data_IF_744367636778
#
_entry.id   IF_744367636778
#
_cell.length_a   1.000
_cell.length_b   1.000
_cell.length_c   1.000
_cell.angle_alpha   90.00
_cell.angle_beta   90.00
_cell.angle_gamma   90.00
#
_symmetry.space_group_name_H-M   'P 1'
#
loop_
_entity.id
_entity.type
_entity.pdbx_description
1 polymer ?
#
# COMPACT_ATOMS: atom_id res chain seq x y z
N UNK A 1 -2.26 3.59 -13.64
CA UNK A 1 -1.81 4.96 -14.40
C UNK A 1 -1.37 4.40 -15.91
N UNK A 2 -1.06 3.13 -16.54
CA UNK A 2 -1.11 2.43 -17.99
C UNK A 2 -2.70 1.90 -18.22
N UNK A 3 -3.17 1.52 -17.82
CA UNK A 3 -4.72 0.88 -17.80
C UNK A 3 -5.66 2.10 -18.23
N UNK A 4 -5.20 3.27 -17.53
CA UNK A 4 -6.30 4.63 -17.29
C UNK A 4 -5.34 5.64 -18.21
N UNK A 5 -4.41 5.17 -19.24
CA UNK A 5 -3.72 5.94 -20.41
C UNK A 5 -2.69 6.56 -20.08
N UNK A 6 -2.01 6.52 -19.15
CA UNK A 6 -0.46 7.44 -18.70
C UNK A 6 0.43 6.19 -19.34
N UNK A 7 1.38 7.15 -20.04
CA UNK A 7 2.60 6.31 -20.57
C UNK A 7 3.39 5.64 -19.26
N UNK A 8 4.22 4.48 -19.76
CA UNK A 8 4.72 3.45 -18.89
C UNK A 8 5.56 4.11 -18.42
N UNK A 9 6.03 4.89 -18.77
CA UNK A 9 7.54 5.72 -18.00
C UNK A 9 6.38 6.91 -16.61
N UNK A 10 6.06 7.63 -16.88
CA UNK A 10 5.10 8.02 -16.22
C UNK A 10 4.48 7.63 -15.37
N UNK A 11 3.39 6.13 -15.29
CA UNK A 11 3.03 5.64 -14.13
C UNK A 11 4.18 4.99 -13.69
N UNK A 12 5.30 4.75 -13.97
CA UNK A 12 6.20 4.04 -13.61
C UNK A 12 7.02 5.01 -12.18
N UNK A 13 7.71 6.80 -12.59
CA UNK A 13 7.67 7.52 -11.69
C UNK A 13 6.76 7.98 -11.10
N UNK A 14 5.31 8.09 -10.87
CA UNK A 14 4.18 8.56 -9.88
C UNK A 14 4.10 7.83 -9.30
N UNK A 15 4.30 6.15 -9.33
CA UNK A 15 4.26 4.95 -8.52
C UNK A 15 5.27 5.03 -7.50
N UNK A 16 6.75 5.45 -7.96
CA UNK A 16 7.65 5.59 -6.80
C UNK A 16 7.62 6.64 -6.09
N UNK A 17 7.35 7.78 -6.73
CA UNK A 17 7.09 9.05 -5.85
C UNK A 17 5.68 8.65 -5.37
N UNK A 18 4.71 8.01 -5.07
CA UNK A 18 3.92 8.13 -4.52
C UNK A 18 4.08 6.91 -3.13
N UNK A 19 4.71 5.95 -3.55
CA UNK A 19 4.40 5.49 -2.41
C UNK A 19 6.07 5.69 -1.26
N UNK A 20 7.10 6.24 -1.89
CA UNK A 20 8.03 7.20 -1.36
C UNK A 20 7.68 8.36 -0.44
N UNK A 21 6.66 9.14 -1.07
CA UNK A 21 5.67 10.26 -0.21
C UNK A 21 4.91 9.82 0.99
N UNK A 22 3.99 8.74 0.66
CA UNK A 22 3.41 8.31 1.35
C UNK A 22 4.47 7.72 2.86
N UNK A 23 5.29 7.05 2.62
CA UNK A 23 6.39 6.62 3.96
C UNK A 23 6.65 7.99 4.64
N UNK A 24 7.63 9.05 4.00
CA UNK A 24 7.93 10.24 4.40
C UNK A 24 6.31 10.80 4.94
N UNK A 25 5.50 10.87 4.86
CA UNK A 25 4.46 11.72 5.50
C UNK A 25 4.20 10.92 6.91
N UNK A 26 4.34 9.56 7.16
CA UNK A 26 4.52 8.54 8.28
C UNK A 26 5.36 8.93 9.21
N UNK A 27 7.11 8.73 8.91
CA UNK A 27 8.35 9.05 9.01
C UNK A 27 8.70 9.68 9.60
N UNK A 28 9.00 9.76 11.46
CA UNK A 28 9.03 10.72 12.54
C UNK A 28 7.60 11.44 12.79
N UNK A 29 6.92 10.74 12.58
CA UNK A 29 5.20 11.01 13.35
C UNK A 29 4.84 9.82 14.64
N UNK A 30 4.31 10.38 15.21
CA UNK A 30 3.48 9.56 16.06
C UNK A 30 1.69 9.12 15.70
N UNK A 31 1.79 9.46 14.11
CA UNK A 31 0.41 9.53 13.64
C UNK A 31 -0.44 7.91 13.16
N UNK A 32 -0.66 7.13 13.43
CA UNK A 32 -1.18 5.90 13.25
C UNK A 32 -1.53 5.65 11.53
N UNK A 33 -0.97 5.09 10.97
CA UNK A 33 -0.91 5.03 9.46
C UNK A 33 -2.84 4.61 9.18
N UNK A 34 -3.68 4.54 9.79
CA UNK A 34 -4.99 4.58 9.51
C UNK A 34 -5.44 5.69 9.94
N UNK A 35 -5.16 6.72 10.76
CA UNK A 35 -5.45 7.86 11.06
C UNK A 35 -4.95 9.05 9.49
N UNK A 36 -3.77 8.85 8.98
CA UNK A 36 -3.19 9.55 7.99
C UNK A 36 -3.86 9.11 6.78
N UNK A 37 -4.31 7.58 6.75
CA UNK A 37 -4.95 7.37 5.48
C UNK A 37 -6.23 8.01 5.59
N UNK A 38 -6.84 7.95 6.57
CA UNK A 38 -8.31 8.92 6.64
C UNK A 38 -8.24 10.00 6.07
N UNK A 39 -7.03 10.86 6.77
CA UNK A 39 -6.83 12.63 6.49
C UNK A 39 -6.53 12.44 4.77
N UNK A 40 -6.28 11.80 4.34
CA UNK A 40 -6.45 11.65 2.47
C UNK A 40 -7.32 11.24 1.92
N UNK A 41 -8.85 10.52 2.61
CA UNK A 41 -10.04 10.35 2.25
C UNK A 41 -10.78 11.35 2.34
N UNK A 42 -11.70 11.73 0.95
CA UNK A 42 -12.51 12.70 1.51
C UNK A 42 -13.99 12.00 1.21
N UNK A 43 -14.95 12.36 1.83
CA UNK A 43 -16.09 11.68 1.73
C UNK A 43 -16.76 11.50 0.29
N UNK A 44 -16.88 10.27 -0.43
CA UNK A 44 -17.29 10.36 -1.92
C UNK A 44 -16.36 10.75 -2.91
N UNK A 45 -14.95 10.29 -2.16
CA UNK A 45 -13.95 11.16 -3.17
C UNK A 45 -13.24 9.44 -4.21
N UNK A 46 -12.76 10.38 -4.98
CA UNK A 46 -11.46 9.08 -6.02
C UNK A 46 -10.50 8.07 -4.78
N UNK A 47 -10.32 8.37 -3.75
CA UNK A 47 -9.43 8.10 -2.55
C UNK A 47 -10.14 6.72 -2.19
N UNK A 48 -11.38 6.96 -1.94
CA UNK A 48 -12.47 6.19 -0.78
C UNK A 48 -13.19 5.13 -2.31
N UNK A 49 -13.16 5.43 -3.23
CA UNK A 49 -13.89 4.17 -4.48
C UNK A 49 -12.79 3.20 -4.37
N UNK A 50 -11.44 3.88 -4.54
CA UNK A 50 -10.27 3.29 -4.82
C UNK A 50 -9.86 2.18 -3.74
N UNK A 51 -10.02 2.54 -2.57
CA UNK A 51 -9.57 2.03 -1.14
C UNK A 51 -10.76 0.76 -1.02
N UNK A 52 -11.97 1.23 -1.14
CA UNK A 52 -13.21 0.20 -1.49
C UNK A 52 -12.85 -1.11 -2.37
N UNK A 53 -12.37 -0.66 -3.44
CA UNK A 53 -11.70 -2.04 -4.17
C UNK A 53 -11.02 -2.79 -3.70
N UNK A 54 -9.44 -1.95 -3.10
CA UNK A 54 -8.78 -2.73 -2.26
C UNK A 54 -9.02 -3.57 -0.77
N UNK A 55 -10.03 -2.87 -0.47
CA UNK A 55 -10.69 -3.83 0.82
C UNK A 55 -11.50 -4.81 0.02
N UNK A 56 -12.39 -4.67 -0.52
CA UNK A 56 -13.07 -5.85 -1.70
C UNK A 56 -12.22 -6.99 -2.17
N UNK A 57 -10.96 -6.85 -2.46
CA UNK A 57 -9.89 -7.76 -3.08
C UNK A 57 -9.46 -8.25 -1.64
N UNK A 58 -9.37 -8.44 -0.34
CA UNK A 58 -8.85 -8.39 0.43
C UNK A 58 -7.57 -8.07 0.67
N UNK A 59 -6.80 -6.92 0.40
CA UNK A 59 -5.53 -6.79 0.36
C UNK A 59 -4.73 -6.60 1.98
N UNK A 60 -5.46 -5.47 2.41
CA UNK A 60 -4.88 -6.14 3.85
C UNK A 60 -4.66 -7.65 4.60
N UNK A 61 -5.71 -8.59 3.93
CA UNK A 61 -5.28 -10.29 4.83
C UNK A 61 -3.89 -10.67 3.91
N UNK A 62 -4.18 -10.41 2.40
CA UNK A 62 -3.04 -10.77 1.68
C UNK A 62 -1.92 -10.39 2.05
N UNK A 63 -1.20 -8.88 2.07
CA UNK A 63 -0.23 -8.88 2.75
C UNK A 63 0.56 -9.15 3.89
N UNK A 64 -0.35 -9.40 5.16
CA UNK A 64 -0.18 -10.55 6.37
C UNK A 64 -0.08 -11.26 5.84
N UNK A 65 -0.60 -12.28 5.23
CA UNK A 65 -0.51 -13.68 5.25
C UNK A 65 0.67 -14.03 3.71
N UNK A 66 1.24 -12.99 3.11
CA UNK A 66 2.71 -12.85 2.46
C UNK A 66 3.85 -13.07 3.50
N UNK A 67 3.70 -12.02 4.60
CA UNK A 67 4.41 -11.63 5.56
C UNK A 67 4.44 -12.95 6.59
N UNK A 68 3.45 -13.41 6.69
CA UNK A 68 3.67 -14.52 7.81
C UNK A 68 4.48 -15.69 7.04
N UNK A 69 4.23 -16.00 5.93
CA UNK A 69 4.09 -16.97 4.58
C UNK A 69 6.10 -17.01 4.47
N UNK A 70 6.38 -15.83 4.35
CA UNK A 70 8.08 -15.41 4.51
C UNK A 70 8.85 -15.80 5.85
N UNK A 71 7.83 -15.51 6.65
CA UNK A 71 8.62 -15.53 8.06
C UNK A 71 8.80 -17.24 8.39
N UNK A 72 7.74 -17.97 7.51
CA UNK A 72 7.63 -19.68 8.22
C UNK A 72 8.68 -19.93 7.02
N UNK A 73 8.71 -19.77 6.18
CA UNK A 73 10.03 -20.18 4.95
C UNK A 73 11.56 -19.99 5.82
N UNK A 74 11.54 -18.54 6.33
CA UNK A 74 12.69 -17.95 6.29
C UNK A 74 13.32 -19.66 7.74
N UNK A 75 12.57 -19.41 8.77
CA UNK A 75 11.96 -20.30 9.97
C UNK A 75 12.72 -22.11 9.46
N UNK A 76 12.29 -22.36 8.34
CA UNK A 76 12.17 -23.59 7.67
C UNK A 76 13.77 -23.52 7.26
N UNK A 77 14.08 -22.72 6.90
CA UNK A 77 15.41 -22.71 6.34
C UNK A 77 16.76 -22.51 6.86
N UNK A 78 16.62 -21.33 7.75
CA UNK A 78 17.22 -21.96 9.14
C UNK A 78 17.33 -22.44 9.94
N UNK A 79 16.84 -23.62 9.85
CA UNK A 79 16.84 -25.32 10.74
C UNK A 79 18.06 -26.28 9.59
N UNK A 80 17.93 -25.81 8.38
CA UNK A 80 19.16 -26.76 7.60
C UNK A 80 20.11 -25.93 7.85
#
# INVERSE_FOLDING_TARGET
>A
GVKTGLSRDVARELTIQTVLGATKCLLGTDIHPAVLRDQVTSPGGTTASGLYQLEAGAFKATIIEAVESACNRSRELGKN
#
